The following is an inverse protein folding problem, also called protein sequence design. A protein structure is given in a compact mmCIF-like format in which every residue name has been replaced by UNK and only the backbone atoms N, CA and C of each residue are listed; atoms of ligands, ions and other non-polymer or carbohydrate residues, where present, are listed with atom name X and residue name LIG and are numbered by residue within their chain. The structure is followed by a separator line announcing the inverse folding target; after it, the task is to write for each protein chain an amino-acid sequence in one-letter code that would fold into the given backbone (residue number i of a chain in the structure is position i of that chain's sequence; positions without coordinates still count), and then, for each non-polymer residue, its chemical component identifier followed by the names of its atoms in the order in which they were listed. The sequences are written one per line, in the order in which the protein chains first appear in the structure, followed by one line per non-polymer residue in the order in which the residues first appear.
data_IF_866210592822
#
_entry.id   IF_866210592822
#
_cell.length_a   1.000
_cell.length_b   1.000
_cell.length_c   1.000
_cell.angle_alpha   90.00
_cell.angle_beta   90.00
_cell.angle_gamma   90.00
#
_symmetry.space_group_name_H-M   'P 1'
#
loop_
_entity.id
_entity.type
_entity.pdbx_description
1 polymer ?
#
# COMPACT_ATOMS: atom_id res chain seq x y z
N UNK A 1 18.68 -7.70 -3.92
CA UNK A 1 17.43 -7.58 -4.92
C UNK A 1 17.87 -8.04 -6.41
N UNK A 2 19.02 -7.10 -6.70
CA UNK A 2 19.06 -7.18 -8.17
C UNK A 2 19.30 -8.69 -9.09
N UNK A 3 19.80 -9.25 -8.51
CA UNK A 3 20.00 -11.03 -8.88
C UNK A 3 18.65 -11.93 -8.93
N UNK A 4 17.60 -11.48 -8.49
CA UNK A 4 16.25 -12.16 -8.12
C UNK A 4 15.44 -11.31 -9.52
N UNK A 5 15.48 -10.14 -9.30
CA UNK A 5 14.86 -9.29 -10.38
C UNK A 5 15.83 -9.59 -11.66
N UNK A 6 16.80 -9.50 -11.84
CA UNK A 6 17.84 -9.56 -13.50
C UNK A 6 17.80 -10.86 -14.12
N UNK A 7 18.20 -11.95 -12.99
CA UNK A 7 18.71 -13.19 -13.28
C UNK A 7 17.19 -14.09 -13.56
N UNK A 8 16.77 -13.97 -12.45
CA UNK A 8 15.88 -14.46 -11.91
C UNK A 8 14.27 -14.64 -12.63
N UNK A 9 14.29 -13.22 -12.90
CA UNK A 9 13.06 -12.60 -14.12
C UNK A 9 12.21 -12.03 -13.20
N UNK A 10 12.42 -12.21 -11.95
CA UNK A 10 10.84 -11.87 -10.82
C UNK A 10 10.58 -10.50 -11.09
N UNK A 11 9.35 -9.76 -11.66
CA UNK A 11 9.21 -8.71 -11.36
C UNK A 11 8.52 -7.73 -10.39
N UNK A 12 8.53 -8.38 -9.88
CA UNK A 12 7.81 -8.62 -8.30
C UNK A 12 8.66 -9.23 -6.96
N UNK A 13 9.60 -8.41 -6.31
CA UNK A 13 10.50 -9.22 -5.31
C UNK A 13 10.37 -8.10 -4.31
N UNK A 14 9.99 -9.22 -3.50
CA UNK A 14 10.04 -8.35 -1.58
C UNK A 14 10.41 -9.47 -0.69
N UNK A 15 10.46 -8.68 0.34
CA UNK A 15 11.85 -8.77 0.92
C UNK A 15 11.07 -8.35 2.82
N UNK A 16 11.10 -9.04 3.59
CA UNK A 16 10.36 -8.75 5.15
C UNK A 16 11.03 -9.88 5.95
N UNK A 17 11.59 -9.14 7.26
CA UNK A 17 12.07 -9.62 8.26
C UNK A 17 11.03 -9.98 9.59
N UNK A 18 11.23 -11.38 9.87
CA UNK A 18 10.82 -11.75 10.86
C UNK A 18 11.48 -11.55 12.27
N UNK A 19 10.90 -10.63 12.89
CA UNK A 19 11.28 -11.13 14.19
C UNK A 19 10.90 -12.26 15.48
N UNK A 20 11.48 -12.57 16.26
CA UNK A 20 11.27 -13.52 17.45
C UNK A 20 10.90 -13.08 18.19
N UNK A 21 10.23 -13.51 19.72
CA UNK A 21 9.89 -12.80 20.51
C UNK A 21 10.26 -12.04 21.27
N UNK A 22 11.90 -11.70 21.30
CA UNK A 22 12.79 -10.58 21.94
C UNK A 22 12.87 -9.99 20.98
N UNK A 23 12.36 -9.40 19.82
CA UNK A 23 12.36 -8.14 18.82
C UNK A 23 13.43 -8.20 18.38
N UNK A 24 14.19 -9.73 17.99
CA UNK A 24 15.23 -9.50 17.00
C UNK A 24 15.27 -10.22 15.70
N UNK A 25 15.81 -9.95 14.47
CA UNK A 25 15.55 -10.47 13.53
C UNK A 25 16.14 -12.10 13.12
N UNK A 26 14.94 -12.93 12.93
CA UNK A 26 15.40 -14.01 13.47
C UNK A 26 15.68 -14.88 12.19
N UNK A 27 15.14 -14.15 10.63
CA UNK A 27 15.05 -14.52 9.22
C UNK A 27 14.66 -13.89 8.49
N UNK A 28 14.87 -13.29 7.01
CA UNK A 28 14.20 -12.59 5.72
C UNK A 28 13.70 -13.79 5.13
N UNK A 29 12.18 -13.45 4.77
CA UNK A 29 11.90 -14.37 3.83
C UNK A 29 11.79 -13.29 2.50
N UNK A 30 11.77 -13.66 1.68
CA UNK A 30 11.74 -13.10 0.48
C UNK A 30 10.87 -13.81 -0.72
N UNK A 31 10.09 -13.20 -0.80
CA UNK A 31 8.90 -13.33 -2.16
C UNK A 31 9.08 -12.94 -4.03
N UNK A 32 9.57 -13.57 -4.70
CA UNK A 32 9.47 -13.19 -5.96
C UNK A 32 8.09 -14.02 -6.50
N UNK A 33 7.61 -12.98 -7.85
CA UNK A 33 6.40 -13.34 -8.25
C UNK A 33 6.27 -12.59 -10.03
N UNK A 34 6.00 -12.74 -10.82
CA UNK A 34 5.16 -12.19 -12.05
C UNK A 34 4.17 -11.82 -11.78
N UNK A 35 3.14 -12.00 -11.08
CA UNK A 35 1.70 -11.84 -11.38
C UNK A 35 1.03 -10.54 -9.91
N UNK A 36 0.20 -10.04 -10.39
CA UNK A 36 0.12 -9.10 -9.48
C UNK A 36 -0.65 -9.21 -8.44
N UNK A 37 -1.60 -10.59 -8.37
CA UNK A 37 -2.47 -11.34 -7.84
C UNK A 37 -1.56 -12.28 -6.80
N UNK A 38 -0.53 -12.74 -7.07
CA UNK A 38 0.91 -13.35 -5.95
C UNK A 38 0.89 -12.25 -4.69
N UNK A 39 0.99 -11.01 -5.54
CA UNK A 39 1.96 -10.10 -4.36
C UNK A 39 0.59 -9.83 -3.59
N UNK A 40 -0.56 -9.34 -4.26
CA UNK A 40 -1.38 -9.27 -3.27
C UNK A 40 -2.15 -10.06 -2.10
N UNK A 41 -2.26 -11.33 -2.45
CA UNK A 41 -2.02 -12.72 -1.90
C UNK A 41 -0.87 -12.67 -0.74
N UNK A 42 -0.03 -12.43 -1.42
CA UNK A 42 1.71 -12.41 0.09
C UNK A 42 0.78 -11.54 1.33
N UNK A 43 0.90 -10.31 0.82
CA UNK A 43 -0.08 -9.13 1.73
C UNK A 43 -1.03 -9.72 2.60
N UNK A 44 -1.63 -10.37 2.14
CA UNK A 44 -3.06 -10.98 2.95
C UNK A 44 -2.85 -11.79 3.73
N UNK A 45 -2.04 -12.61 3.12
CA UNK A 45 -1.14 -13.90 4.32
C UNK A 45 -0.46 -13.08 5.33
N UNK A 46 0.18 -11.98 4.86
CA UNK A 46 0.84 -11.22 6.14
C UNK A 46 -0.15 -10.66 7.15
N UNK A 47 -0.94 -10.06 6.14
CA UNK A 47 -1.70 -9.46 7.41
C UNK A 47 -3.02 -10.29 8.26
N UNK A 48 -3.00 -11.28 7.73
CA UNK A 48 -3.58 -12.75 8.51
C UNK A 48 -2.89 -13.28 9.79
N UNK A 49 -1.40 -13.09 9.41
CA UNK A 49 -0.54 -14.15 10.09
C UNK A 49 -0.17 -13.16 10.97
N UNK A 50 0.06 -12.33 11.04
CA UNK A 50 0.49 -11.24 12.14
C UNK A 50 -0.09 -9.58 12.01
N UNK A 51 -1.26 -9.20 12.14
CA UNK A 51 -2.08 -8.56 12.12
C UNK A 51 -1.40 -6.87 13.71
N UNK A 52 -0.19 -7.79 14.02
CA UNK A 52 0.27 -6.76 15.43
C UNK A 52 1.21 -6.16 15.10
N UNK A 53 2.82 -6.57 14.22
CA UNK A 53 3.96 -6.30 14.15
C UNK A 53 5.21 -7.01 14.49
N UNK A 54 5.04 -8.39 14.27
CA UNK A 54 6.45 -9.07 14.90
C UNK A 54 7.01 -9.34 13.43
N UNK A 55 6.54 -8.39 11.80
CA UNK A 55 6.77 -8.81 10.70
C UNK A 55 7.65 -7.26 10.46
N UNK A 56 8.69 -7.08 10.33
CA UNK A 56 8.98 -5.98 9.38
C UNK A 56 9.22 -5.87 8.28
N UNK A 57 8.04 -5.15 7.23
CA UNK A 57 8.07 -4.98 5.93
C UNK A 57 9.09 -3.95 5.30
N UNK A 58 10.03 -4.68 4.70
CA UNK A 58 11.43 -3.42 4.63
C UNK A 58 10.90 -2.69 3.09
N UNK A 59 10.51 -2.12 3.27
CA UNK A 59 10.34 -1.38 2.10
C UNK A 59 10.21 0.76 2.22
N UNK A 60 10.28 1.11 1.33
CA UNK A 60 10.46 2.76 1.01
C UNK A 60 9.95 3.74 2.49
N UNK A 61 9.45 2.85 2.97
CA UNK A 61 8.62 3.20 4.42
C UNK A 61 9.74 3.36 5.41
N UNK A 62 10.92 3.36 5.67
CA UNK A 62 12.29 3.11 6.62
C UNK A 62 11.41 3.95 7.55
N UNK A 63 11.26 2.62 9.00
CA UNK A 63 11.35 3.50 10.36
C UNK A 63 10.08 3.91 10.64
N UNK A 64 9.00 3.50 9.71
CA UNK A 64 7.48 3.55 10.16
C UNK A 64 7.04 1.86 10.84
N UNK A 65 7.12 1.72 12.12
CA UNK A 65 6.33 0.60 12.49
C UNK A 65 4.63 1.07 12.94
N UNK A 66 4.48 0.17 11.20
CA UNK A 66 3.01 0.27 11.99
C UNK A 66 2.66 -0.52 12.85
N UNK A 67 2.52 -0.10 14.09
CA UNK A 67 1.59 -1.42 14.58
C UNK A 67 0.06 -1.45 14.13
N UNK A 68 0.04 -2.75 13.69
CA UNK A 68 -1.48 -3.11 12.73
C UNK A 68 -2.26 -3.42 14.16
N UNK A 69 -3.15 -2.46 14.30
CA UNK A 69 -4.36 -3.58 15.30
C UNK A 69 -5.91 -3.81 14.59
N UNK A 70 -6.23 -4.06 15.07
CA UNK A 70 -7.84 -4.99 14.51
C UNK A 70 -8.95 -4.26 13.90
N UNK A 71 -8.56 -2.63 14.29
CA UNK A 71 -8.60 -1.68 13.21
C UNK A 71 -6.99 -0.98 13.05
N UNK A 72 -6.59 -0.71 11.74
CA UNK A 72 -5.47 -0.15 11.64
C UNK A 72 -5.09 1.24 11.73
N UNK A 73 -4.26 1.97 12.01
CA UNK A 73 -3.94 3.61 12.13
C UNK A 73 -3.70 3.32 10.22
N UNK A 74 -4.91 4.75 9.93
CA UNK A 74 -4.52 4.92 8.35
C UNK A 74 -3.96 6.09 8.20
N UNK A 75 -3.86 6.75 9.22
CA UNK A 75 -3.31 8.42 9.15
C UNK A 75 -1.71 8.08 8.40
N UNK A 76 -0.83 7.07 8.72
CA UNK A 76 0.05 6.96 7.55
C UNK A 76 0.03 6.72 6.49
N UNK A 77 -1.17 6.21 5.97
CA UNK A 77 -1.37 5.72 4.70
C UNK A 77 -2.17 6.99 3.77
N UNK A 78 -2.80 7.65 4.76
CA UNK A 78 -3.89 8.83 4.37
C UNK A 78 -2.46 9.88 3.77
N UNK A 79 -1.23 10.28 4.90
CA UNK A 79 -0.28 11.22 4.70
C UNK A 79 0.48 10.98 3.45
N UNK A 80 0.99 9.35 3.03
CA UNK A 80 1.59 9.09 2.35
C UNK A 80 0.95 9.29 0.89
N UNK A 81 -0.42 8.87 0.53
CA UNK A 81 -1.46 8.97 0.05
C UNK A 81 -1.38 10.32 -0.65
N UNK A 82 -1.81 11.29 0.14
CA UNK A 82 -1.44 12.66 -0.10
C UNK A 82 -0.38 13.29 -0.78
N UNK A 83 0.71 12.84 -0.34
CA UNK A 83 2.18 13.16 -0.46
C UNK A 83 2.67 12.99 -2.20
N UNK A 84 2.34 11.74 -1.95
CA UNK A 84 3.25 10.99 -2.88
C UNK A 84 2.49 11.47 -4.80
N UNK A 85 1.08 11.50 -4.43
CA UNK A 85 -0.13 12.01 -5.22
C UNK A 85 -0.33 13.59 -5.55
N UNK A 86 0.50 14.41 -4.50
CA UNK A 86 -0.01 15.35 -4.56
C UNK A 86 0.18 16.24 -5.94
N UNK A 87 -1.12 17.48 -6.62
CA UNK A 87 -0.74 18.05 -8.09
C UNK A 87 -1.01 16.62 -9.48
N UNK A 88 -1.24 15.75 -8.74
CA UNK A 88 -1.53 14.64 -9.84
C UNK A 88 -2.84 14.88 -10.23
N UNK A 89 -3.68 14.83 -11.13
CA UNK A 89 -5.06 14.64 -11.59
C UNK A 89 -5.13 13.10 -12.60
N UNK A 90 -5.96 13.08 -12.61
CA UNK A 90 -6.68 11.74 -13.84
C UNK A 90 -6.25 10.46 -12.82
N UNK A 91 -5.90 10.51 -11.52
CA UNK A 91 -5.05 8.89 -11.18
C UNK A 91 -6.15 8.31 -11.25
N UNK A 92 -5.88 6.92 -11.56
CA UNK A 92 -7.13 5.63 -11.61
C UNK A 92 -6.82 5.13 -9.73
N UNK A 93 -8.23 4.23 -9.71
CA UNK A 93 -8.28 3.58 -8.56
C UNK A 93 -6.86 2.45 -8.22
N UNK A 94 -6.86 2.14 -9.03
CA UNK A 94 -6.11 1.19 -9.99
C UNK A 94 -4.89 1.51 -8.93
N UNK A 95 -4.06 1.99 -9.75
CA UNK A 95 -2.76 2.73 -9.63
C UNK A 95 -2.81 3.12 -7.96
N UNK A 96 -3.38 3.79 -7.53
CA UNK A 96 -3.27 4.21 -5.94
C UNK A 96 -3.08 3.02 -5.36
N UNK A 97 -4.46 2.12 -5.78
CA UNK A 97 -4.05 0.64 -5.15
C UNK A 97 -2.82 -0.55 -5.61
N UNK A 98 -2.21 -0.08 -6.29
CA UNK A 98 -1.05 -0.92 -6.53
C UNK A 98 -0.04 -0.03 -5.82
N UNK A 99 0.49 1.02 -5.74
CA UNK A 99 1.12 2.17 -5.03
C UNK A 99 1.25 1.64 -3.76
N UNK A 100 -0.05 1.31 -3.12
CA UNK A 100 -0.24 1.18 -1.42
C UNK A 100 0.53 -0.27 -1.41
N UNK A 101 0.06 -1.67 -2.51
CA UNK A 101 0.27 -2.96 -2.26
C UNK A 101 1.79 -2.77 -2.15
N UNK A 102 2.07 -2.07 -3.12
CA UNK A 102 3.78 -2.17 -3.23
C UNK A 102 4.55 -1.42 -2.38
N UNK A 103 4.51 -0.14 -2.17
CA UNK A 103 5.28 0.95 -1.54
C UNK A 103 5.16 0.87 0.14
N UNK A 104 4.09 0.59 0.41
CA UNK A 104 3.36 0.64 1.67
C UNK A 104 3.17 -1.06 2.48
N UNK A 105 2.86 -0.58 4.18
CA UNK A 105 3.10 -2.13 4.01
C UNK A 105 1.13 -2.42 4.49
N UNK A 106 0.18 -1.70 3.63
CA UNK A 106 -0.95 -1.70 3.77
C UNK A 106 -1.20 -2.33 2.59
N UNK A 107 -2.85 -2.61 2.63
CA UNK A 107 -3.43 -3.47 1.64
C UNK A 107 -4.90 -2.45 0.73
N UNK A 108 -4.78 -3.25 -0.13
CA UNK A 108 -6.08 -2.32 -1.10
C UNK A 108 -7.16 -1.82 -0.23
N UNK A 109 -7.42 -2.81 0.41
CA UNK A 109 -8.65 -2.58 0.98
C UNK A 109 -8.93 -1.62 2.09
N UNK A 110 -7.49 -0.90 2.60
CA UNK A 110 -7.30 0.30 2.88
C UNK A 110 -7.80 1.59 2.29
N UNK A 111 -7.74 1.08 0.85
CA UNK A 111 -7.24 2.61 0.19
C UNK A 111 -8.94 3.79 0.16
N UNK A 112 -9.95 2.47 -0.14
CA UNK A 112 -11.26 3.14 -0.95
C UNK A 112 -11.64 3.66 0.71
N UNK A 113 -11.85 3.52 1.59
CA UNK A 113 -12.30 4.22 2.83
C UNK A 113 -11.52 5.30 3.36
N UNK A 114 -10.04 5.17 2.95
CA UNK A 114 -9.11 6.52 3.01
C UNK A 114 -9.69 7.77 1.92
N UNK A 115 -9.74 7.37 0.94
CA UNK A 115 -10.25 8.26 -0.68
C UNK A 115 -11.95 8.99 -0.40
N UNK A 116 -12.40 7.42 0.24
CA UNK A 116 -13.99 8.25 0.60
C UNK A 116 -14.02 9.41 1.76
N UNK A 117 -13.23 9.30 2.72
CA UNK A 117 -12.98 10.41 3.76
C UNK A 117 -12.72 11.68 3.09
N UNK A 118 -11.43 11.48 2.01
CA UNK A 118 -10.83 12.63 1.56
C UNK A 118 -11.61 13.35 0.00
N UNK A 119 -12.59 12.65 -0.08
CA UNK A 119 -13.55 13.11 -1.09
C UNK A 119 -14.59 13.87 -0.03
N UNK A 120 -15.51 13.27 1.19
CA UNK A 120 -16.16 13.82 1.38
C UNK A 120 -15.41 14.84 2.40
N UNK A 121 -14.20 15.33 2.91
CA UNK A 121 -13.57 16.73 3.67
C UNK A 121 -13.60 17.56 2.18
N UNK A 122 -13.64 17.50 1.26
CA UNK A 122 -13.38 18.22 -0.19
C UNK A 122 -11.83 18.37 -0.22
N UNK A 123 -10.92 17.43 0.23
CA UNK A 123 -9.32 17.42 0.02
C UNK A 123 -8.94 16.91 -1.46
N UNK A 124 -10.12 16.29 -1.78
CA UNK A 124 -9.73 15.33 -3.48
C UNK A 124 -11.02 15.22 -3.92
N UNK A 125 -10.73 15.87 -5.62
CA UNK A 125 -11.68 15.59 -6.27
C UNK A 125 -12.15 14.04 -7.23
N UNK A 126 -13.05 13.28 -7.21
CA UNK A 126 -13.47 12.34 -7.86
C UNK A 126 -14.53 12.64 -8.95
N UNK A 127 -13.72 12.23 -10.18
CA UNK A 127 -14.80 12.17 -11.62
C UNK A 127 -14.38 10.54 -11.58
N UNK A 128 -16.03 10.47 -11.68
CA UNK A 128 -16.56 9.15 -11.82
C UNK A 128 -17.81 8.85 -12.72
N UNK A 129 -18.03 7.49 -13.63
CA UNK A 129 -19.51 7.27 -14.70
C UNK A 129 -19.84 6.87 -13.48
N UNK A 130 -20.33 6.72 -12.44
CA UNK A 130 -20.96 5.84 -11.49
C UNK A 130 -21.36 6.87 -10.02
N UNK A 131 -22.32 6.67 -10.00
CA UNK A 131 -23.25 7.18 -8.67
C UNK A 131 -22.95 7.10 -7.48
N UNK A 132 -21.84 6.29 -7.12
CA UNK A 132 -21.12 6.20 -6.04
C UNK A 132 -20.01 5.23 -6.13
N UNK A 133 -18.76 5.04 -5.31
CA UNK A 133 -17.68 4.51 -4.95
C UNK A 133 -16.33 4.73 -5.84
N UNK A 134 -15.78 3.52 -6.24
CA UNK A 134 -14.66 3.87 -7.16
C UNK A 134 -14.00 2.43 -8.04
N UNK A 135 -15.29 2.50 -9.10
CA UNK A 135 -14.72 1.65 -10.15
C UNK A 135 -14.25 1.51 -10.53
N UNK A 136 -13.09 0.66 -10.68
CA UNK A 136 -11.99 0.25 -11.72
C UNK A 136 -12.10 0.65 -13.19
N UNK A 137 -11.18 1.27 -13.50
CA UNK A 137 -11.09 1.74 -14.95
C UNK A 137 -12.13 3.05 -15.34
N UNK A 138 -13.18 3.19 -14.21
CA UNK A 138 -14.15 4.40 -14.60
C UNK A 138 -14.09 5.00 -13.22
N UNK A 139 -13.23 5.76 -12.62
CA UNK A 139 -13.06 6.81 -11.36
C UNK A 139 -11.72 7.27 -11.86
N UNK A 140 -11.37 8.33 -11.61
CA UNK A 140 -10.00 9.19 -11.78
C UNK A 140 -10.46 10.22 -10.61
N UNK A 141 -8.90 10.52 -9.66
CA UNK A 141 -8.76 10.88 -8.82
C UNK A 141 -7.81 12.16 -9.04
N UNK A 142 -8.01 13.45 -8.38
CA UNK A 142 -7.66 14.39 -8.64
C UNK A 142 -7.30 15.02 -7.31
N UNK A 143 -5.80 15.19 -7.09
CA UNK A 143 -5.01 15.68 -5.45
C UNK A 143 -4.49 17.12 -6.01
N UNK A 144 -4.97 17.77 -4.58
CA UNK A 144 -4.53 18.67 -4.87
C UNK A 144 -2.49 19.39 -4.90
N UNK A 145 -2.14 20.19 -5.36
CA UNK A 145 -0.93 20.26 -4.50
C UNK A 145 -0.60 21.03 -3.03
N UNK A 146 -0.06 19.84 -2.47
CA UNK A 146 0.44 20.33 -1.55
C UNK A 146 0.90 22.06 -1.28
N UNK A 147 0.06 22.47 -0.90
CA UNK A 147 0.49 23.97 -1.28
C UNK A 147 0.26 24.68 0.63
N UNK A 148 1.58 24.14 0.97
CA UNK A 148 2.52 25.08 2.38
C UNK A 148 3.98 24.08 2.28
#
# INVERSE_FOLDING_TARGET
MAQLKEVGGFEYVRSFAMTNHTGNVSYYLVHGTHHREGVKLMKAAMWKADPGGGSVFQDRLHGVEVLFDPAPDTEPLRAELLSVFAGRSAISIDEIEWHTILETPYRETHVRPILTALEKSGVITVRRNATRGFPSGRAWIDFPNDSE
#
